data_IF_715485922842
#
_entry.id   IF_715485922842
#
_cell.length_a   1.000
_cell.length_b   1.000
_cell.length_c   1.000
_cell.angle_alpha   90.00
_cell.angle_beta   90.00
_cell.angle_gamma   90.00
#
_symmetry.space_group_name_H-M   'P 1'
#
loop_
_entity.id
_entity.type
_entity.pdbx_description
1 polymer ?
#
# COMPACT_ATOMS: atom_id res chain seq x y z
N UNK A 1 4.95 3.14 1.90
CA UNK A 1 4.58 4.36 1.49
C UNK A 1 4.80 5.50 1.88
N UNK A 2 5.16 6.70 1.18
CA UNK A 2 5.60 7.82 1.59
C UNK A 2 4.57 9.17 1.46
N UNK A 3 5.03 9.73 2.39
CA UNK A 3 3.51 10.74 2.89
C UNK A 3 3.77 12.22 3.01
N UNK A 4 4.29 13.15 1.91
CA UNK A 4 4.52 14.36 2.18
C UNK A 4 3.51 15.38 2.48
N UNK A 5 3.36 15.22 4.12
CA UNK A 5 2.83 16.73 4.66
C UNK A 5 2.76 17.83 4.22
N UNK A 6 1.91 18.79 4.81
CA UNK A 6 2.12 20.42 4.09
C UNK A 6 1.96 20.75 2.90
N UNK A 7 1.70 19.93 1.45
CA UNK A 7 1.57 20.43 0.48
C UNK A 7 0.98 22.06 -0.11
N UNK A 8 0.08 22.60 1.15
CA UNK A 8 -0.48 23.88 0.41
C UNK A 8 0.55 24.62 0.64
N UNK A 9 2.04 24.49 1.51
CA UNK A 9 2.84 25.74 1.36
C UNK A 9 3.88 25.79 0.66
N UNK A 10 3.41 25.26 -0.90
CA UNK A 10 4.43 25.29 -2.16
C UNK A 10 5.57 26.11 -2.18
N UNK A 11 5.75 27.45 -1.69
CA UNK A 11 6.43 28.15 -1.88
C UNK A 11 7.71 28.14 -0.56
N UNK A 12 7.23 26.87 0.31
CA UNK A 12 8.28 26.89 1.55
C UNK A 12 9.11 25.86 1.28
N UNK A 13 8.71 24.66 -0.16
CA UNK A 13 8.90 23.50 -0.21
C UNK A 13 10.73 23.58 -0.27
N UNK A 14 11.29 22.75 0.83
CA UNK A 14 13.04 22.24 0.63
C UNK A 14 12.79 21.07 -0.46
N UNK A 15 12.39 20.54 -0.98
CA UNK A 15 12.41 19.28 -1.69
C UNK A 15 11.50 19.02 -2.84
N UNK A 16 11.81 19.20 -4.14
CA UNK A 16 10.87 19.12 -4.63
C UNK A 16 9.98 18.04 -5.39
N UNK A 17 8.76 17.75 -5.83
CA UNK A 17 7.99 16.93 -5.28
C UNK A 17 8.49 16.03 -6.21
N UNK A 18 9.27 15.79 -7.53
CA UNK A 18 9.75 14.83 -8.52
C UNK A 18 11.48 14.05 -8.11
N UNK A 19 11.82 14.63 -6.56
CA UNK A 19 13.31 14.32 -6.18
C UNK A 19 12.37 13.55 -5.06
N UNK A 20 11.25 13.87 -4.41
CA UNK A 20 10.61 12.53 -3.49
C UNK A 20 10.17 11.98 -4.45
N UNK A 21 9.26 11.89 -5.21
CA UNK A 21 8.65 10.97 -5.81
C UNK A 21 9.89 9.58 -6.61
N UNK A 22 11.24 9.92 -7.39
CA UNK A 22 12.11 9.35 -7.72
C UNK A 22 12.77 8.68 -6.40
N UNK A 23 12.78 9.08 -4.91
CA UNK A 23 12.64 8.65 -3.77
C UNK A 23 12.10 7.43 -3.38
N UNK A 24 10.94 7.94 -3.51
CA UNK A 24 9.63 6.89 -3.07
C UNK A 24 9.87 5.25 -4.19
N UNK A 25 10.29 5.83 -5.52
CA UNK A 25 10.46 4.60 -6.80
C UNK A 25 11.77 3.92 -6.44
N UNK A 26 12.63 4.61 -6.52
CA UNK A 26 13.38 3.93 -6.12
C UNK A 26 14.16 2.97 -4.61
N UNK A 27 12.71 3.15 -3.69
CA UNK A 27 13.12 2.33 -2.65
C UNK A 27 11.45 1.40 -2.58
N UNK A 28 10.57 1.51 -3.53
CA UNK A 28 9.56 0.70 -4.13
C UNK A 28 8.20 1.24 -3.19
N UNK A 29 8.55 2.01 -2.80
CA UNK A 29 7.44 3.03 -2.08
C UNK A 29 6.42 4.19 -2.88
N UNK A 30 4.93 3.69 -2.59
CA UNK A 30 4.02 4.31 -3.40
C UNK A 30 4.05 6.19 -2.76
N UNK A 31 4.05 6.90 -3.50
CA UNK A 31 4.02 8.72 -2.77
C UNK A 31 2.86 9.03 -3.13
N UNK A 32 2.60 10.13 -1.54
CA UNK A 32 1.62 10.77 -1.86
C UNK A 32 1.47 12.15 -0.91
N UNK A 33 0.96 13.30 -1.62
CA UNK A 33 1.29 14.87 -0.74
C UNK A 33 -0.39 14.76 -0.57
N UNK A 34 -0.05 15.22 1.07
CA UNK A 34 -1.61 15.49 1.80
C UNK A 34 -1.11 16.87 2.40
N UNK A 35 -2.52 17.74 2.73
CA UNK A 35 -2.61 18.71 3.27
C UNK A 35 -3.52 18.40 4.51
N UNK A 36 -3.21 18.52 5.96
CA UNK A 36 -3.59 18.28 7.00
C UNK A 36 -4.48 19.66 7.21
N UNK A 37 -3.78 20.93 6.77
CA UNK A 37 -4.76 21.56 6.85
C UNK A 37 -6.23 21.82 5.66
N UNK A 38 -5.90 21.58 4.90
CA UNK A 38 -6.82 21.84 3.88
C UNK A 38 -7.65 20.45 3.36
N UNK A 39 -7.66 19.93 4.50
CA UNK A 39 -7.69 17.94 4.41
C UNK A 39 -7.55 17.46 3.12
N UNK A 40 -7.02 18.13 1.80
CA UNK A 40 -6.41 17.09 0.83
C UNK A 40 -6.07 16.16 0.84
N UNK A 41 -6.11 14.91 0.04
CA UNK A 41 -5.23 14.05 0.27
C UNK A 41 -5.65 13.00 1.21
N UNK A 42 -5.94 13.22 2.32
CA UNK A 42 -5.83 12.47 3.60
C UNK A 42 -7.06 11.11 3.90
N UNK A 43 -7.70 11.48 2.72
CA UNK A 43 -8.99 10.13 3.04
C UNK A 43 -8.42 9.21 2.27
N UNK A 44 -7.65 9.56 1.14
CA UNK A 44 -6.96 8.93 0.23
C UNK A 44 -5.88 8.40 0.47
N UNK A 45 -5.27 8.57 1.06
CA UNK A 45 -3.95 8.15 2.25
C UNK A 45 -4.28 6.70 2.75
N UNK A 46 -4.89 7.07 3.72
CA UNK A 46 -6.15 6.63 4.70
C UNK A 46 -6.32 4.94 3.92
N UNK A 47 -7.22 5.33 2.77
CA UNK A 47 -7.73 4.24 1.92
C UNK A 47 -6.87 3.36 1.14
N UNK A 48 -5.83 4.06 0.70
CA UNK A 48 -4.86 3.04 0.47
C UNK A 48 -4.03 2.83 1.00
N UNK A 49 -3.29 2.51 2.24
CA UNK A 49 -2.85 1.78 3.01
C UNK A 49 -3.64 0.99 3.61
N UNK A 50 -4.71 1.17 4.26
CA UNK A 50 -5.91 0.46 4.42
C UNK A 50 -5.97 -0.79 3.31
N UNK A 51 -6.77 -0.58 2.22
CA UNK A 51 -6.28 -1.26 0.93
C UNK A 51 -5.54 -2.06 0.53
N UNK A 52 -4.11 -1.78 0.79
CA UNK A 52 -2.68 -2.25 0.59
C UNK A 52 -2.97 -3.56 1.70
N UNK A 53 -2.87 -3.14 3.25
CA UNK A 53 -2.64 -4.08 4.14
C UNK A 53 -4.13 -5.35 3.88
N UNK A 54 -5.20 -5.04 3.95
CA UNK A 54 -6.42 -5.83 3.70
C UNK A 54 -5.82 -6.79 2.53
N UNK A 55 -5.17 -6.26 1.37
CA UNK A 55 -5.12 -7.56 -0.18
C UNK A 55 -3.79 -7.92 0.49
N UNK A 56 -3.16 -7.56 1.25
CA UNK A 56 -1.91 -8.43 1.61
C UNK A 56 -2.47 -9.49 2.17
N UNK A 57 -2.75 -9.35 3.36
CA UNK A 57 -3.52 -10.36 4.20
C UNK A 57 -4.48 -10.97 3.86
N UNK A 58 -5.01 -10.78 3.18
CA UNK A 58 -6.33 -12.12 2.21
C UNK A 58 -5.22 -12.48 1.09
N UNK A 59 -4.39 -12.71 0.36
CA UNK A 59 -3.65 -12.65 -0.87
C UNK A 59 -2.68 -13.76 0.20
N UNK A 60 -2.27 -13.64 0.99
CA UNK A 60 -1.06 -14.66 2.31
C UNK A 60 -1.95 -15.23 2.29
N UNK A 61 -3.29 -15.26 3.14
CA UNK A 61 -4.56 -16.11 3.26
C UNK A 61 -4.45 -17.15 2.51
N UNK A 62 -5.09 -16.85 1.24
CA UNK A 62 -5.15 -17.53 0.24
C UNK A 62 -4.17 -18.46 -0.09
N UNK A 63 -2.97 -17.72 -0.52
CA UNK A 63 -1.88 -18.39 -1.14
C UNK A 63 -1.63 -19.78 0.29
N UNK A 64 -1.83 -19.64 1.16
CA UNK A 64 -1.35 -20.44 2.23
C UNK A 64 -2.35 -21.43 2.02
N UNK A 65 -3.87 -21.17 1.63
CA UNK A 65 -4.82 -22.31 1.63
C UNK A 65 -4.47 -23.30 0.58
N UNK A 66 -3.58 -22.58 -0.61
CA UNK A 66 -4.07 -23.37 -1.83
C UNK A 66 -2.45 -24.04 -2.06
N UNK A 67 -1.53 -23.63 -1.41
CA UNK A 67 -0.57 -24.46 -1.38
C UNK A 67 -0.03 -25.49 -0.13
N UNK A 68 -1.56 -26.17 0.50
CA UNK A 68 -1.64 -27.05 1.04
C UNK A 68 -2.23 -28.24 0.12
N UNK A 69 -1.39 -29.49 0.27
CA UNK A 69 -1.97 -30.73 -0.50
C UNK A 69 -3.33 -31.56 0.21
N UNK A 70 -4.66 -31.27 -0.13
CA UNK A 70 -5.29 -31.91 0.19
C UNK A 70 -5.31 -33.41 0.91
N UNK A 71 -5.03 -33.51 2.00
CA UNK A 71 -5.11 -34.81 2.74
C UNK A 71 -6.41 -35.88 2.12
N UNK A 72 -5.94 -36.77 0.83
CA UNK A 72 -6.66 -37.66 1.07
C UNK A 72 -7.93 -38.10 0.97
N UNK A 73 -8.50 -37.72 -0.55
CA UNK A 73 -9.39 -38.79 -0.79
C UNK A 73 -8.70 -39.69 -2.29
N UNK A 74 -8.57 -41.09 -1.58
CA UNK A 74 -8.02 -41.94 -2.26
C UNK A 74 -8.37 -43.25 -1.44
N UNK A 75 -9.20 -44.26 -2.13
CA UNK A 75 -9.68 -45.61 -2.21
C UNK A 75 -10.81 -45.47 -0.89
N UNK A 76 -12.19 -46.28 -1.89
CA UNK A 76 -13.30 -46.95 -1.41
C UNK A 76 -13.17 -47.56 -2.84
N UNK A 77 -12.49 -47.84 -3.63
CA UNK A 77 -12.82 -49.22 -4.73
C UNK A 77 -12.12 -50.49 -4.32
N UNK A 78 -13.01 -51.53 -3.30
CA UNK A 78 -13.08 -52.77 -3.31
C UNK A 78 -14.43 -52.59 -2.43
#
# INVERSE_FOLDING_TARGET
MLVGNKSDLRHLRAVPTDEARAFAEKNGLSFLETSALDSTNVETAFQTILTGVYCVCVCVYSAHILNRPLPGLFNEQK
#
